data_IF_224284201354
#
_entry.id   IF_224284201354
#
_cell.length_a   1.000
_cell.length_b   1.000
_cell.length_c   1.000
_cell.angle_alpha   90.00
_cell.angle_beta   90.00
_cell.angle_gamma   90.00
#
_symmetry.space_group_name_H-M   'P 1'
#
loop_
_entity.id
_entity.type
_entity.pdbx_description
1 polymer ?
#
# COMPACT_ATOMS: atom_id res chain seq x y z
N UNK A 1 -11.25 -5.75 5.54
CA UNK A 1 -11.90 -5.00 3.66
C UNK A 1 -10.96 -3.80 4.23
N UNK A 2 -10.94 -2.96 2.79
CA UNK A 2 -9.90 -2.02 3.19
C UNK A 2 -10.63 -0.61 2.54
N UNK A 3 -11.10 0.32 3.49
CA UNK A 3 -11.96 1.31 3.03
C UNK A 3 -11.22 2.73 2.10
N UNK A 4 -11.40 2.61 0.85
CA UNK A 4 -11.23 3.54 -0.10
C UNK A 4 -12.29 5.00 -0.08
N UNK A 5 -11.51 6.19 -0.26
CA UNK A 5 -12.33 7.35 -0.70
C UNK A 5 -12.03 7.58 -1.85
N UNK A 6 -11.36 6.95 -3.03
CA UNK A 6 -11.16 7.08 -4.02
C UNK A 6 -10.87 5.65 -4.85
N UNK A 7 -11.58 5.67 -6.15
CA UNK A 7 -10.59 4.24 -6.71
C UNK A 7 -9.47 4.21 -6.46
N UNK A 8 -8.96 2.95 -6.25
CA UNK A 8 -7.09 2.71 -6.21
C UNK A 8 -6.53 3.60 -7.81
N UNK A 9 -5.54 3.56 -7.90
CA UNK A 9 -4.95 4.30 -9.33
C UNK A 9 -3.83 3.83 -9.18
N UNK A 10 -3.56 3.27 -10.50
CA UNK A 10 -1.67 3.37 -11.10
C UNK A 10 -1.39 4.60 -11.99
N UNK A 11 -0.61 5.34 -11.29
CA UNK A 11 -0.10 6.32 -11.91
C UNK A 11 1.66 6.76 -12.23
N UNK A 12 2.01 7.60 -12.78
CA UNK A 12 3.60 7.82 -12.89
C UNK A 12 3.51 8.44 -11.50
N UNK A 13 5.14 7.73 -10.66
CA UNK A 13 5.63 8.28 -9.40
C UNK A 13 6.46 9.78 -10.32
N UNK A 14 6.14 10.08 -8.89
CA UNK A 14 7.25 11.99 -9.29
C UNK A 14 8.19 11.61 -9.36
N UNK A 15 9.09 10.83 -8.82
CA UNK A 15 10.81 10.77 -8.75
C UNK A 15 11.00 10.06 -9.75
N UNK A 16 10.06 8.61 -10.06
CA UNK A 16 10.51 7.13 -10.88
C UNK A 16 10.26 6.49 -10.85
N UNK A 17 9.58 5.70 -12.17
CA UNK A 17 8.32 4.28 -12.16
C UNK A 17 6.51 4.48 -12.27
N UNK A 18 6.57 3.74 -11.30
CA UNK A 18 4.90 3.93 -11.20
C UNK A 18 4.73 3.72 -9.91
N UNK A 19 3.22 4.21 -9.32
CA UNK A 19 2.83 3.88 -8.00
C UNK A 19 1.56 3.40 -7.94
N UNK A 20 1.10 2.70 -7.30
CA UNK A 20 -0.35 2.10 -6.95
C UNK A 20 -1.03 2.95 -6.05
N UNK A 21 -1.72 3.66 -5.61
CA UNK A 21 -1.90 4.95 -4.90
C UNK A 21 -3.71 4.26 -3.93
N UNK A 22 -4.02 4.52 -2.96
CA UNK A 22 -4.63 4.08 -1.93
C UNK A 22 -4.99 5.37 -1.01
N UNK A 23 -6.07 5.88 -1.02
CA UNK A 23 -6.74 6.82 -0.30
C UNK A 23 -7.78 6.17 1.00
N UNK A 24 -7.12 5.54 2.37
CA UNK A 24 -7.17 4.64 3.05
C UNK A 24 -8.54 5.29 4.64
N UNK A 25 -8.28 6.70 4.24
CA UNK A 25 -9.04 7.35 5.50
C UNK A 25 -9.46 8.97 5.69
N UNK A 26 -9.78 9.87 6.74
CA UNK A 26 -9.41 10.90 6.66
C UNK A 26 -8.35 11.19 6.59
N UNK A 27 -8.02 12.86 6.24
CA UNK A 27 -6.72 13.41 6.17
C UNK A 27 -6.22 13.65 7.86
N UNK A 28 -5.07 13.44 8.32
CA UNK A 28 -5.07 13.81 9.97
C UNK A 28 -5.86 12.39 10.97
N UNK A 29 -6.12 11.24 10.70
CA UNK A 29 -6.61 9.81 11.20
C UNK A 29 -5.71 9.36 11.63
N UNK A 30 -5.22 10.06 12.52
CA UNK A 30 -3.81 8.68 13.22
C UNK A 30 -4.28 7.68 13.52
N UNK A 31 -5.64 7.41 13.93
CA UNK A 31 -6.39 6.09 14.21
C UNK A 31 -6.10 5.16 13.19
N UNK A 32 -5.88 4.99 12.26
CA UNK A 32 -6.02 4.32 10.67
C UNK A 32 -4.86 2.98 11.13
N UNK A 33 -5.31 1.97 11.29
CA UNK A 33 -4.16 0.82 11.60
C UNK A 33 -3.51 0.02 10.58
N UNK A 34 -2.57 0.78 9.60
CA UNK A 34 -1.64 0.64 8.64
C UNK A 34 -0.79 -0.31 8.72
N UNK A 35 -0.64 -1.22 9.43
CA UNK A 35 0.54 -1.53 9.67
C UNK A 35 -0.29 -3.52 9.48
N UNK A 36 -1.58 -3.29 10.22
CA UNK A 36 -2.72 -4.22 10.19
C UNK A 36 -3.37 -4.57 8.70
N UNK A 37 -3.74 -2.95 7.73
CA UNK A 37 -3.74 -3.09 6.79
C UNK A 37 -2.48 -3.35 5.26
N UNK A 38 -1.91 -3.16 5.89
CA UNK A 38 -0.34 -4.18 4.97
C UNK A 38 -0.44 -5.55 5.69
N UNK A 39 -0.32 -5.35 6.20
CA UNK A 39 -0.67 -7.14 6.92
C UNK A 39 -1.30 -8.11 5.92
N UNK A 40 -3.05 -7.43 6.12
CA UNK A 40 -4.04 -8.15 5.47
C UNK A 40 -3.64 -8.33 4.00
N UNK A 41 -2.94 -7.03 3.11
CA UNK A 41 -2.46 -6.88 1.29
C UNK A 41 -1.55 -8.27 2.07
N UNK A 42 -0.90 -8.09 2.58
CA UNK A 42 0.43 -9.29 2.24
C UNK A 42 -0.06 -10.85 2.51
N UNK A 43 -1.24 -10.79 3.43
CA UNK A 43 -1.62 -12.12 3.02
C UNK A 43 -3.02 -12.42 2.18
N UNK A 44 -3.22 -11.58 1.19
CA UNK A 44 -3.91 -11.75 0.18
C UNK A 44 -2.99 -11.84 -1.16
N UNK A 45 -2.06 -10.97 -1.33
CA UNK A 45 -1.28 -11.37 -2.12
C UNK A 45 -0.09 -12.69 -2.05
N UNK A 46 -0.35 -13.08 -0.98
CA UNK A 46 0.52 -14.78 -0.44
C UNK A 46 0.17 -15.54 -1.19
N UNK A 47 -1.12 -15.73 -1.25
CA UNK A 47 -2.25 -16.47 -2.23
C UNK A 47 -1.57 -16.73 -3.73
N UNK A 48 -0.74 -15.94 -3.93
CA UNK A 48 -0.29 -15.49 -5.65
C UNK A 48 1.61 -16.06 -5.66
N UNK A 49 2.12 -15.18 -4.65
CA UNK A 49 3.19 -15.77 -4.32
C UNK A 49 3.92 -15.57 -3.32
N UNK A 50 5.21 -15.74 -2.36
CA UNK A 50 5.57 -15.41 -1.11
C UNK A 50 5.40 -14.12 -1.13
N UNK A 51 5.35 -13.34 0.13
CA UNK A 51 4.89 -12.16 0.07
C UNK A 51 5.21 -11.84 1.55
N UNK A 52 6.21 -10.58 1.50
CA UNK A 52 6.28 -10.22 3.11
C UNK A 52 6.59 -8.75 2.90
N UNK A 53 6.50 -8.14 4.17
CA UNK A 53 6.20 -6.62 4.20
C UNK A 53 7.18 -6.75 5.46
N UNK A 54 8.28 -5.69 4.89
CA UNK A 54 9.28 -5.10 6.11
C UNK A 54 9.46 -3.52 6.28
N UNK A 55 9.11 -2.65 7.51
CA UNK A 55 8.83 -2.00 8.03
C UNK A 55 9.96 -1.39 8.89
N UNK A 56 10.19 -0.02 9.12
CA UNK A 56 10.88 0.22 10.24
C UNK A 56 9.91 0.29 11.69
N UNK A 57 10.91 0.22 13.19
CA UNK A 57 10.25 0.16 14.15
C UNK A 57 8.97 1.26 14.19
N UNK A 58 8.08 1.03 15.22
CA UNK A 58 6.86 2.22 15.82
C UNK A 58 7.78 3.35 16.17
N UNK A 59 7.11 4.08 15.56
CA UNK A 59 7.26 5.26 16.24
C UNK A 59 6.04 6.55 16.84
N UNK A 60 5.99 6.66 17.78
CA UNK A 60 4.73 7.29 18.65
C UNK A 60 4.05 8.59 17.28
N UNK A 61 4.47 9.14 16.76
CA UNK A 61 4.91 10.55 16.48
C UNK A 61 5.17 10.26 14.76
N UNK A 62 4.99 9.02 13.90
CA UNK A 62 5.53 8.91 12.63
C UNK A 62 4.22 9.69 11.72
N UNK A 63 4.51 10.61 10.83
CA UNK A 63 3.73 10.88 10.23
C UNK A 63 3.63 10.14 8.65
N UNK A 64 5.59 9.96 8.20
CA UNK A 64 5.35 8.78 7.29
C UNK A 64 6.14 7.62 7.73
N UNK A 65 6.08 6.52 7.04
CA UNK A 65 6.28 5.45 7.09
C UNK A 65 6.64 4.64 5.56
N UNK A 66 8.28 4.83 5.31
CA UNK A 66 8.87 4.02 4.02
C UNK A 66 9.01 2.35 4.10
N UNK A 67 9.24 2.13 3.77
CA UNK A 67 9.21 0.32 3.99
C UNK A 67 9.02 -0.24 2.56
N UNK A 68 9.24 -1.61 2.67
CA UNK A 68 9.43 -2.75 1.83
C UNK A 68 8.06 -3.73 1.58
N UNK A 69 7.52 -4.39 0.28
CA UNK A 69 6.48 -5.29 0.01
C UNK A 69 7.48 -6.53 -0.89
N UNK A 70 7.71 -7.56 -0.39
CA UNK A 70 8.38 -8.32 -1.35
C UNK A 70 6.98 -9.34 -1.78
N UNK A 71 6.97 -9.04 -2.75
CA UNK A 71 5.85 -10.43 -3.61
C UNK A 71 6.58 -11.12 -4.86
N UNK A 72 7.11 -12.38 -4.09
CA UNK A 72 7.52 -13.47 -5.17
C UNK A 72 9.22 -12.62 -5.18
N UNK A 73 9.69 -12.55 -6.86
CA UNK A 73 10.65 -11.88 -6.78
C UNK A 73 10.91 -10.58 -6.71
N UNK A 74 10.07 -9.68 -7.12
CA UNK A 74 9.51 -8.37 -7.02
C UNK A 74 9.94 -7.76 -5.89
N UNK A 75 10.41 -6.21 -5.72
CA UNK A 75 10.31 -5.31 -4.52
C UNK A 75 9.55 -4.76 -5.03
N UNK A 76 8.59 -4.30 -4.00
CA UNK A 76 7.65 -3.07 -4.29
C UNK A 76 7.93 -2.04 -2.94
N UNK A 77 8.37 -0.24 -2.76
CA UNK A 77 8.55 0.06 -1.76
C UNK A 77 6.94 0.42 -1.40
N UNK A 78 7.06 1.02 -0.15
CA UNK A 78 5.57 1.13 0.37
C UNK A 78 5.90 2.18 1.16
N UNK A 79 5.10 3.53 1.05
CA UNK A 79 4.95 4.97 1.56
C UNK A 79 3.44 5.00 2.03
N UNK A 80 3.90 5.24 3.83
CA UNK A 80 2.64 5.31 3.77
C UNK A 80 2.73 6.72 4.75
N UNK A 81 1.49 7.90 4.14
CA UNK A 81 1.47 9.12 5.29
C UNK A 81 0.22 9.21 5.70
N UNK A 82 0.13 9.21 7.50
CA UNK A 82 -1.07 9.27 8.23
C UNK A 82 -1.32 10.97 7.87
N UNK A 83 -1.25 11.93 7.72
CA UNK A 83 -1.59 13.51 7.45
C UNK A 83 -2.29 13.30 6.24
N UNK A 84 -2.21 12.41 5.15
CA UNK A 84 -2.97 12.24 3.96
C UNK A 84 -4.40 10.72 3.95
N UNK A 85 -3.81 9.94 4.85
CA UNK A 85 -4.34 8.58 4.92
C UNK A 85 -3.71 8.17 3.56
N UNK A 86 -2.57 8.10 3.09
CA UNK A 86 -2.32 7.99 1.89
C UNK A 86 -1.37 6.55 1.85
N UNK A 87 -1.94 5.68 1.08
CA UNK A 87 -0.69 4.54 1.05
C UNK A 87 -0.63 4.90 -0.70
N UNK A 88 0.81 4.49 -0.76
CA UNK A 88 1.58 4.38 -1.95
C UNK A 88 2.71 2.85 -2.08
N UNK A 89 2.39 1.98 -3.14
CA UNK A 89 2.97 0.93 -3.40
C UNK A 89 3.49 1.37 -4.86
N UNK A 90 4.91 1.31 -4.83
CA UNK A 90 5.83 2.10 -5.95
C UNK A 90 6.71 0.85 -6.75
N UNK A 91 6.77 0.66 -7.32
CA UNK A 91 7.30 -0.07 -8.68
C UNK A 91 7.86 0.38 -10.10
N UNK A 92 8.97 -0.22 -10.62
CA UNK A 92 9.19 0.35 -11.78
C UNK A 92 8.62 -0.48 -12.82
N UNK A 93 8.30 -1.54 -12.30
CA UNK A 93 7.57 -2.54 -13.59
C UNK A 93 5.72 -2.26 -13.17
N UNK A 94 4.76 -1.46 -13.97
CA UNK A 94 3.70 -1.38 -13.66
C UNK A 94 2.74 -2.59 -13.91
N UNK A 95 3.05 -3.76 -14.52
CA UNK A 95 2.41 -4.95 -14.18
C UNK A 95 2.24 -5.57 -13.45
N UNK A 96 3.39 -5.48 -12.18
CA UNK A 96 3.83 -5.71 -11.00
C UNK A 96 2.64 -4.80 -10.39
N UNK A 97 2.05 -3.68 -10.74
CA UNK A 97 1.50 -3.26 -9.42
C UNK A 97 0.09 -3.34 -9.99
N UNK A 98 -0.77 -3.56 -11.23
CA UNK A 98 -1.90 -3.94 -11.80
C UNK A 98 -1.89 -5.97 -11.27
N UNK A 99 -1.21 -6.43 -10.99
CA UNK A 99 -1.38 -7.98 -10.60
C UNK A 99 -1.51 -7.32 -9.26
N UNK A 100 -1.24 -6.43 -8.34
CA UNK A 100 -1.55 -6.06 -6.76
C UNK A 100 -2.68 -5.62 -6.76
N UNK A 101 -3.13 -4.63 -7.76
CA UNK A 101 -4.75 -4.07 -7.64
C UNK A 101 -5.84 -5.09 -8.20
N UNK A 102 -5.22 -5.93 -9.14
CA UNK A 102 -6.55 -7.22 -9.40
C UNK A 102 -6.87 -7.80 -7.90
N UNK A 103 -5.43 -8.10 -7.36
CA UNK A 103 -5.90 -8.70 -5.96
C UNK A 103 -6.84 -8.46 -5.22
N UNK A 104 -6.34 -6.77 -4.43
CA UNK A 104 -6.90 -5.88 -4.03
C UNK A 104 -8.53 -5.74 -3.93
N UNK A 105 -8.59 -5.69 -5.39
CA UNK A 105 -9.80 -5.47 -5.92
C UNK A 105 -11.59 -5.80 -5.15
N UNK A 106 -11.10 -7.45 -4.76
CA UNK A 106 -12.19 -8.06 -3.94
C UNK A 106 -12.21 -7.34 -2.41
N UNK A 107 -10.93 -6.54 -1.84
CA UNK A 107 -10.98 -6.79 -0.44
C UNK A 107 -10.98 -4.72 -0.38
N UNK A 108 -11.11 -4.35 -1.10
CA UNK A 108 -11.49 -2.71 -1.45
C UNK A 108 -12.81 -2.62 -1.57
N UNK A 109 -13.11 -1.09 -0.91
CA UNK A 109 -14.76 -0.84 -0.86
C UNK A 109 -14.65 0.59 -0.76
N UNK A 110 -15.09 1.49 -1.75
CA UNK A 110 -15.35 2.53 -1.69
C UNK A 110 -16.42 3.32 -0.47
N UNK A 111 -15.75 3.72 0.14
CA UNK A 111 -16.05 4.68 1.35
C UNK A 111 -17.17 5.90 1.02
#
# INVERSE_FOLDING_TARGET
MIKVYAQPAIEPHRKRGWELVLWTGNAFDHSTPFREMLTDIAAALSKDAPTSVELPGYEAMEDDVEGVLRFGEESVGIYYEHSLSYLSLMSDSPKTLNRIADRLQPLVALA
#
